data_IF_414216516366
#
_entry.id   IF_414216516366
#
_cell.length_a   1.000
_cell.length_b   1.000
_cell.length_c   1.000
_cell.angle_alpha   90.00
_cell.angle_beta   90.00
_cell.angle_gamma   90.00
#
_symmetry.space_group_name_H-M   'P 1'
#
loop_
_entity.id
_entity.type
_entity.pdbx_description
1 polymer ?
#
# COMPACT_ATOMS: atom_id res chain seq x y z
N UNK A 1 -12.64 -13.71 -1.96
CA UNK A 1 -12.06 -14.69 -2.34
C UNK A 1 -13.02 -15.45 -3.03
N UNK A 2 -14.24 -15.91 -2.88
CA UNK A 2 -15.56 -16.63 -3.77
C UNK A 2 -16.03 -15.47 -4.80
N UNK A 3 -15.58 -14.02 -4.63
CA UNK A 3 -15.78 -13.43 -5.83
C UNK A 3 -14.59 -13.80 -6.95
N UNK A 4 -13.09 -13.92 -6.60
CA UNK A 4 -12.60 -13.95 -7.49
C UNK A 4 -12.54 -15.80 -8.09
N UNK A 5 -13.03 -16.80 -7.68
CA UNK A 5 -12.96 -18.28 -8.12
C UNK A 5 -14.10 -18.23 -8.86
N UNK A 6 -15.17 -17.22 -9.06
CA UNK A 6 -16.40 -17.27 -9.58
C UNK A 6 -16.37 -16.28 -10.62
N UNK A 7 -15.31 -15.43 -11.14
CA UNK A 7 -14.90 -14.84 -11.78
C UNK A 7 -13.68 -14.37 -12.38
N UNK A 8 -12.94 -15.08 -12.08
CA UNK A 8 -11.25 -15.38 -12.44
C UNK A 8 -10.93 -16.74 -12.78
N UNK A 9 -10.12 -16.98 -13.52
CA UNK A 9 -8.74 -18.28 -13.53
C UNK A 9 -7.84 -17.60 -12.53
N UNK A 10 -7.43 -16.82 -11.90
CA UNK A 10 -6.56 -16.72 -10.83
C UNK A 10 -6.55 -18.12 -9.96
N UNK A 11 -6.06 -19.25 -9.31
CA UNK A 11 -5.76 -20.20 -8.95
C UNK A 11 -5.70 -19.73 -7.27
N UNK A 12 -7.25 -19.66 -6.53
CA UNK A 12 -7.24 -19.21 -5.26
C UNK A 12 -8.06 -20.70 -4.56
N UNK A 13 -7.65 -20.60 -3.38
CA UNK A 13 -8.00 -21.62 -2.22
C UNK A 13 -9.91 -21.34 -2.49
N UNK A 14 -10.20 -22.74 -2.47
CA UNK A 14 -11.76 -22.76 -3.01
C UNK A 14 -12.56 -22.29 -1.28
N UNK A 15 -13.12 -21.53 -0.82
CA UNK A 15 -13.91 -21.39 0.35
C UNK A 15 -14.50 -22.57 0.58
N UNK A 16 -14.88 -22.87 1.77
CA UNK A 16 -15.58 -24.33 2.00
C UNK A 16 -17.04 -23.56 2.99
N UNK A 17 -16.14 -22.71 3.90
CA UNK A 17 -17.46 -22.18 5.09
C UNK A 17 -16.80 -21.14 5.63
N UNK A 18 -17.59 -19.71 6.34
CA UNK A 18 -16.81 -18.54 7.21
C UNK A 18 -17.55 -18.51 8.18
N UNK A 19 -17.73 -18.10 9.17
CA UNK A 19 -18.33 -17.85 10.25
C UNK A 19 -18.10 -17.08 11.18
N UNK A 20 -18.25 -16.23 12.42
CA UNK A 20 -18.12 -16.29 13.30
C UNK A 20 -18.33 -17.02 14.93
N UNK A 21 -17.19 -17.27 15.46
CA UNK A 21 -17.35 -17.77 16.83
C UNK A 21 -16.72 -16.81 18.16
N UNK A 22 -17.42 -16.96 18.96
CA UNK A 22 -17.27 -16.13 20.36
C UNK A 22 -15.77 -16.43 21.32
N UNK A 23 -15.17 -17.17 20.40
CA UNK A 23 -14.05 -17.28 21.40
C UNK A 23 -12.68 -17.09 20.13
N UNK A 24 -13.11 -17.97 18.73
CA UNK A 24 -12.10 -17.92 17.69
C UNK A 24 -12.08 -16.63 16.80
N UNK A 25 -13.50 -15.33 17.19
CA UNK A 25 -13.75 -14.41 16.08
C UNK A 25 -13.87 -14.55 14.52
N UNK A 26 -13.97 -14.13 13.81
CA UNK A 26 -14.17 -14.49 12.85
C UNK A 26 -12.98 -15.31 12.27
N UNK A 27 -13.78 -16.45 11.08
CA UNK A 27 -12.82 -17.46 10.80
C UNK A 27 -13.28 -18.15 9.69
N UNK A 28 -12.13 -18.85 8.59
CA UNK A 28 -12.29 -19.51 7.41
C UNK A 28 -12.00 -21.02 7.06
N UNK A 29 -12.71 -21.61 6.92
CA UNK A 29 -12.64 -23.15 6.44
C UNK A 29 -12.45 -23.03 5.06
N UNK A 30 -11.16 -23.28 4.27
CA UNK A 30 -10.95 -23.25 3.22
C UNK A 30 -10.16 -24.46 2.81
N UNK A 31 -10.15 -24.92 1.02
CA UNK A 31 -9.04 -25.98 0.63
C UNK A 31 -7.76 -25.39 0.88
N UNK A 32 -6.63 -26.64 1.65
CA UNK A 32 -5.80 -26.80 1.60
C UNK A 32 -5.28 -27.37 0.45
N UNK A 33 -4.05 -26.09 0.14
CA UNK A 33 -3.17 -26.23 -1.32
C UNK A 33 -2.13 -26.86 -0.89
N UNK A 34 -1.56 -27.92 -1.20
CA UNK A 34 -0.72 -28.95 -1.35
C UNK A 34 0.57 -27.88 -2.36
N UNK A 35 1.69 -27.54 -1.63
CA UNK A 35 3.02 -26.76 -2.08
C UNK A 35 4.05 -26.53 -1.51
N UNK A 36 5.32 -26.75 -2.02
CA UNK A 36 6.07 -27.33 -1.53
C UNK A 36 7.42 -25.61 -1.08
N UNK A 37 7.01 -24.94 -1.48
CA UNK A 37 7.21 -23.27 -1.24
C UNK A 37 6.32 -21.96 -1.36
N UNK A 38 6.61 -20.96 -1.14
CA UNK A 38 6.16 -19.90 -1.74
C UNK A 38 7.41 -18.76 -2.20
N UNK A 39 6.56 -18.33 -3.41
CA UNK A 39 7.57 -17.50 -4.06
C UNK A 39 8.71 -16.86 -3.37
N UNK A 40 8.75 -15.81 -2.48
CA UNK A 40 9.59 -15.08 -1.80
C UNK A 40 10.41 -16.16 -0.76
N UNK A 41 9.97 -17.63 -0.94
CA UNK A 41 10.94 -18.63 -0.02
C UNK A 41 12.44 -18.82 -1.37
N UNK A 42 11.14 -19.74 -2.62
CA UNK A 42 12.26 -19.64 -3.78
C UNK A 42 12.71 -18.69 -4.21
N UNK A 43 12.66 -16.80 -4.07
CA UNK A 43 13.72 -16.02 -4.57
C UNK A 43 14.27 -15.62 -3.79
N UNK A 44 14.66 -16.00 -2.21
CA UNK A 44 15.14 -15.31 -1.50
C UNK A 44 16.86 -15.56 -0.96
N UNK A 45 17.84 -14.77 -0.96
CA UNK A 45 18.84 -14.09 -1.00
C UNK A 45 19.58 -15.24 0.40
N UNK A 46 18.77 -14.82 1.71
CA UNK A 46 19.08 -14.90 2.83
C UNK A 46 19.81 -16.65 3.43
N UNK A 47 18.95 -17.55 2.63
CA UNK A 47 19.72 -18.69 3.01
C UNK A 47 19.34 -19.19 4.26
N UNK A 48 17.90 -19.15 4.62
CA UNK A 48 17.36 -19.02 6.33
C UNK A 48 17.61 -18.43 7.09
N UNK A 49 18.23 -17.32 7.02
CA UNK A 49 18.78 -16.73 8.28
C UNK A 49 17.42 -15.79 8.40
N UNK A 50 16.87 -16.10 9.17
CA UNK A 50 15.30 -15.44 10.16
C UNK A 50 15.49 -14.24 10.22
N UNK A 51 16.99 -13.85 10.95
CA UNK A 51 16.96 -12.37 11.91
C UNK A 51 17.14 -11.63 10.70
N UNK A 52 17.18 -11.43 9.15
CA UNK A 52 17.32 -10.42 8.17
C UNK A 52 16.12 -10.53 7.16
N UNK A 53 15.54 -8.83 6.88
CA UNK A 53 14.23 -9.45 5.85
C UNK A 53 14.59 -10.32 4.75
N UNK A 54 13.61 -10.92 3.94
CA UNK A 54 14.07 -11.32 2.78
C UNK A 54 14.13 -10.34 1.55
N UNK A 55 15.24 -10.44 0.92
CA UNK A 55 15.35 -9.80 -0.13
C UNK A 55 15.83 -10.79 -1.20
N UNK A 56 15.40 -10.20 -2.70
CA UNK A 56 15.85 -10.88 -3.80
C UNK A 56 16.92 -11.29 -3.95
N UNK A 57 17.29 -12.87 -4.29
CA UNK A 57 18.98 -13.09 -4.42
C UNK A 57 19.61 -12.82 -5.47
N UNK A 58 20.68 -12.06 -5.59
CA UNK A 58 21.13 -11.06 -6.34
C UNK A 58 21.29 -11.83 -7.85
N UNK A 59 21.36 -13.01 -7.76
CA UNK A 59 21.92 -13.96 -8.18
C UNK A 59 21.22 -15.29 -9.06
N UNK A 60 19.71 -15.12 -8.59
CA UNK A 60 19.16 -15.65 -9.69
C UNK A 60 19.12 -15.86 -11.02
N UNK A 61 18.67 -17.16 -11.55
CA UNK A 61 18.91 -17.28 -13.00
C UNK A 61 17.63 -16.12 -13.23
N UNK A 62 18.19 -15.34 -14.38
CA UNK A 62 17.11 -14.52 -15.10
C UNK A 62 16.10 -14.69 -16.14
N UNK A 63 15.78 -15.93 -16.45
CA UNK A 63 15.33 -16.69 -17.26
C UNK A 63 14.02 -17.47 -15.83
N UNK A 64 14.28 -17.80 -14.86
CA UNK A 64 13.36 -18.38 -13.46
C UNK A 64 13.01 -17.30 -12.86
N UNK A 65 13.55 -16.38 -12.87
CA UNK A 65 12.69 -15.20 -12.30
C UNK A 65 11.77 -14.15 -13.78
N UNK A 66 11.96 -14.46 -14.89
CA UNK A 66 11.42 -14.07 -15.40
C UNK A 66 10.03 -14.94 -16.12
N UNK A 67 10.22 -16.10 -15.46
CA UNK A 67 8.85 -16.78 -15.95
C UNK A 67 8.30 -16.63 -14.88
N UNK A 68 8.93 -16.68 -13.86
CA UNK A 68 7.97 -16.52 -12.68
C UNK A 68 7.05 -15.35 -12.41
N UNK A 69 7.54 -13.82 -12.44
CA UNK A 69 6.86 -12.64 -13.19
C UNK A 69 5.81 -13.33 -13.94
N UNK A 70 6.62 -13.91 -15.43
CA UNK A 70 5.46 -13.92 -16.45
C UNK A 70 4.00 -14.68 -16.11
N UNK A 71 3.95 -15.45 -15.02
CA UNK A 71 2.94 -16.28 -14.50
C UNK A 71 2.37 -15.27 -13.15
N UNK A 72 3.13 -14.97 -12.55
CA UNK A 72 2.31 -13.68 -11.67
C UNK A 72 1.73 -11.89 -13.04
N UNK A 73 2.25 -11.82 -13.83
CA UNK A 73 1.71 -11.02 -14.65
C UNK A 73 0.66 -11.25 -15.35
N UNK A 74 0.55 -12.75 -15.68
CA UNK A 74 -1.04 -13.03 -16.39
C UNK A 74 -2.28 -13.02 -15.20
N UNK A 75 -2.34 -13.46 -14.12
CA UNK A 75 -2.84 -13.80 -13.23
C UNK A 75 -3.19 -11.90 -12.62
N UNK A 76 -2.15 -11.04 -12.96
CA UNK A 76 -2.71 -9.40 -12.18
C UNK A 76 -3.38 -8.84 -13.55
N UNK A 77 -2.97 -9.54 -14.92
CA UNK A 77 -3.92 -9.12 -16.14
C UNK A 77 -5.33 -9.21 -15.87
N UNK A 78 -5.30 -10.36 -15.54
CA UNK A 78 -6.98 -11.44 -15.20
C UNK A 78 -7.59 -9.92 -14.17
N UNK A 79 -7.11 -10.21 -13.12
CA UNK A 79 -7.29 -9.48 -11.41
C UNK A 79 -7.87 -7.85 -12.42
N UNK A 80 -6.84 -7.38 -13.07
CA UNK A 80 -7.00 -5.77 -13.35
C UNK A 80 -8.18 -5.59 -14.32
N UNK A 81 -9.29 -6.92 -14.38
CA UNK A 81 -10.31 -6.27 -15.78
C UNK A 81 -10.90 -6.16 -14.99
N UNK A 82 -11.56 -6.12 -13.82
CA UNK A 82 -12.61 -5.97 -12.79
C UNK A 82 -12.36 -4.93 -12.62
N UNK A 83 -13.38 -4.57 -13.33
CA UNK A 83 -14.24 -2.70 -13.18
C UNK A 83 -15.05 -2.79 -12.09
N UNK A 84 -15.49 -1.61 -11.52
CA UNK A 84 -16.08 -1.80 -9.82
C UNK A 84 -17.09 -0.16 -10.12
N UNK A 85 -18.11 -0.38 -10.18
CA UNK A 85 -18.77 1.43 -10.07
C UNK A 85 -18.72 2.45 -9.20
N UNK A 86 -17.61 1.74 -8.03
CA UNK A 86 -17.50 2.81 -6.93
C UNK A 86 -16.28 2.16 -6.34
N UNK A 87 -15.51 2.89 -5.58
CA UNK A 87 -14.47 2.52 -4.40
C UNK A 87 -14.87 1.75 -3.09
N UNK A 88 -14.44 0.99 -2.51
CA UNK A 88 -15.15 0.34 -1.59
C UNK A 88 -14.81 -1.55 -1.93
N UNK A 89 -14.91 -2.43 -0.48
CA UNK A 89 -14.57 -3.45 -0.35
C UNK A 89 -16.16 -4.24 -0.65
N UNK A 90 -15.93 -5.89 -1.44
CA UNK A 90 -17.25 -5.98 -2.52
C UNK A 90 -17.49 -7.36 -0.96
N UNK A 91 -18.94 -7.03 -0.83
CA UNK A 91 -20.12 -7.60 0.09
C UNK A 91 -20.70 -9.05 -1.06
N UNK A 92 -20.67 -9.68 -0.14
CA UNK A 92 -21.90 -11.24 -1.12
C UNK A 92 -23.28 -10.12 -0.27
N UNK A 93 -23.85 -10.03 -1.62
CA UNK A 93 -25.63 -9.34 -1.26
C UNK A 93 -26.17 -10.11 -0.99
N UNK A 94 -26.22 -11.33 -2.18
CA UNK A 94 -26.82 -12.60 -2.66
C UNK A 94 -25.76 -13.57 -2.62
N UNK A 95 -26.56 -14.47 -2.99
CA UNK A 95 -25.69 -16.03 -3.18
C UNK A 95 -25.20 -15.88 -4.35
N UNK A 96 -23.60 -16.01 -4.52
CA UNK A 96 -23.18 -15.76 -5.92
C UNK A 96 -23.08 -14.35 -6.88
N UNK A 97 -23.60 -13.78 -5.81
CA UNK A 97 -23.53 -12.13 -6.28
C UNK A 97 -23.07 -11.10 -5.51
N UNK A 98 -22.38 -10.27 -6.06
CA UNK A 98 -21.41 -9.30 -5.22
C UNK A 98 -21.52 -8.03 -5.47
N UNK A 99 -21.62 -6.71 -4.19
CA UNK A 99 -21.53 -5.12 -5.04
C UNK A 99 -20.67 -4.76 -3.91
N UNK A 100 -20.73 -3.41 -4.03
CA UNK A 100 -19.50 -2.45 -3.56
C UNK A 100 -20.53 -1.60 -2.40
N UNK A 101 -20.22 -2.18 -1.15
CA UNK A 101 -21.06 -1.32 -0.29
C UNK A 101 -20.54 -1.05 1.13
N UNK A 102 -19.31 -1.49 1.78
CA UNK A 102 -18.45 -0.91 2.77
C UNK A 102 -17.01 -0.51 2.26
N UNK A 103 -16.83 0.42 2.97
CA UNK A 103 -15.53 1.01 2.81
C UNK A 103 -13.75 -0.34 2.54
N UNK A 104 -13.52 0.11 2.12
CA UNK A 104 -12.19 -0.50 1.76
C UNK A 104 -11.18 -1.09 3.33
N UNK A 105 -11.20 -2.05 3.32
CA UNK A 105 -10.21 -2.74 4.05
C UNK A 105 -8.60 -2.93 3.62
N UNK A 106 -8.18 -1.59 3.92
CA UNK A 106 -6.47 -1.72 3.53
C UNK A 106 -5.67 -2.02 4.60
N UNK A 107 -4.54 -3.03 4.36
CA UNK A 107 -3.29 -3.47 5.08
C UNK A 107 -3.15 -2.00 6.10
N UNK A 108 -2.99 -0.71 5.29
CA UNK A 108 -2.61 0.57 5.91
C UNK A 108 -3.41 0.59 7.19
N UNK A 109 -4.73 0.38 6.96
CA UNK A 109 -5.54 0.55 7.77
C UNK A 109 -5.62 -0.37 9.29
N UNK A 110 -5.21 -1.88 8.71
CA UNK A 110 -4.62 -2.45 9.83
C UNK A 110 -3.29 -2.56 10.68
N UNK A 111 -2.82 -1.92 10.09
CA UNK A 111 -1.59 -1.45 10.52
C UNK A 111 -1.55 0.18 11.77
N UNK A 112 -2.39 0.33 11.50
CA UNK A 112 -2.71 2.12 12.49
C UNK A 112 -3.60 1.33 13.42
N UNK A 113 -4.38 0.47 13.48
CA UNK A 113 -4.75 -0.17 14.61
C UNK A 113 -4.02 -0.98 15.18
N UNK A 114 -3.00 -1.65 15.03
CA UNK A 114 -2.07 -2.71 15.23
C UNK A 114 -0.76 -1.70 15.55
N UNK A 115 -0.11 -1.34 14.91
CA UNK A 115 0.87 -0.82 15.56
C UNK A 115 1.02 0.29 16.14
N UNK A 116 0.20 1.38 15.43
CA UNK A 116 -0.12 2.44 16.14
C UNK A 116 -1.03 2.86 16.84
N UNK A 117 -1.69 1.92 17.51
CA UNK A 117 -2.54 1.88 18.15
C UNK A 117 -3.97 3.18 18.04
N UNK A 118 -4.30 3.48 16.70
CA UNK A 118 -5.04 4.04 16.35
C UNK A 118 -6.95 3.91 16.91
N UNK A 119 -7.34 4.38 17.51
CA UNK A 119 -9.09 4.31 17.47
C UNK A 119 -9.43 3.97 16.28
N UNK A 120 -10.07 2.39 16.52
CA UNK A 120 -11.14 2.31 15.21
C UNK A 120 -12.31 3.36 15.00
N UNK A 121 -12.75 4.08 15.83
CA UNK A 121 -14.01 5.22 15.12
C UNK A 121 -13.14 6.79 14.73
N UNK A 122 -11.97 6.25 14.47
CA UNK A 122 -11.02 7.22 13.26
C UNK A 122 -11.11 7.14 11.81
N UNK A 123 -11.36 5.06 11.74
CA UNK A 123 -11.09 5.10 10.61
C UNK A 123 -12.59 5.30 9.81
N UNK A 124 -12.83 5.37 8.21
CA UNK A 124 -13.77 5.73 7.91
C UNK A 124 -14.92 4.84 8.16
N UNK A 125 -16.19 5.63 8.25
CA UNK A 125 -17.20 4.38 8.17
C UNK A 125 -17.62 3.15 7.66
N UNK A 126 -17.72 2.17 8.37
CA UNK A 126 -18.17 0.72 7.78
C UNK A 126 -19.11 0.92 6.51
N UNK A 127 -19.78 1.51 6.04
CA UNK A 127 -20.32 1.24 5.10
C UNK A 127 -19.72 2.87 3.97
N UNK A 128 -19.09 3.48 4.59
CA UNK A 128 -18.27 4.44 3.46
C UNK A 128 -17.81 4.12 1.96
N UNK A 129 -18.68 4.57 0.75
CA UNK A 129 -17.83 4.43 -0.01
C UNK A 129 -17.77 5.43 -1.06
N UNK A 130 -16.74 5.46 -2.14
CA UNK A 130 -16.35 6.75 -2.46
C UNK A 130 -16.81 6.89 -4.05
N UNK A 131 -17.15 7.62 -4.84
CA UNK A 131 -17.94 7.50 -6.01
C UNK A 131 -16.48 8.17 -7.33
N UNK A 132 -15.19 9.21 -7.01
CA UNK A 132 -14.03 9.48 -7.58
C UNK A 132 -12.98 8.71 -6.58
N UNK A 133 -12.27 8.86 -7.20
CA UNK A 133 -10.35 8.95 -6.58
C UNK A 133 -9.84 10.18 -5.94
N UNK A 134 -10.68 11.21 -6.27
CA UNK A 134 -10.12 12.48 -4.98
C UNK A 134 -10.58 12.39 -3.78
N UNK A 135 -11.83 11.98 -3.58
CA UNK A 135 -12.38 11.78 -2.17
C UNK A 135 -11.87 10.54 -1.72
N UNK A 136 -11.60 9.37 -2.41
CA UNK A 136 -10.90 8.17 -1.83
C UNK A 136 -9.15 9.24 -1.19
N UNK A 137 -8.54 9.81 -2.17
CA UNK A 137 -7.19 10.55 -2.03
C UNK A 137 -7.26 11.18 -0.55
N UNK A 138 -8.57 12.42 -0.60
CA UNK A 138 -8.75 12.77 0.69
C UNK A 138 -8.65 12.28 1.91
N UNK A 139 -9.25 11.03 1.51
CA UNK A 139 -9.69 10.11 2.83
C UNK A 139 -8.32 9.42 3.12
N UNK A 140 -7.58 8.97 2.39
CA UNK A 140 -5.72 8.16 2.68
C UNK A 140 -4.99 9.23 3.24
N UNK A 141 -5.46 11.09 2.68
CA UNK A 141 -4.65 11.61 3.64
C UNK A 141 -5.20 12.33 4.99
N UNK A 142 -6.04 12.25 4.99
CA UNK A 142 -7.02 12.27 6.77
C UNK A 142 -6.43 11.09 7.72
N UNK A 143 -6.02 9.76 7.00
CA UNK A 143 -5.67 8.57 7.75
C UNK A 143 -4.18 8.79 7.87
N UNK A 144 -3.60 9.83 6.87
CA UNK A 144 -2.23 9.91 6.97
C UNK A 144 -2.00 10.54 8.33
N UNK A 145 -2.82 12.16 8.11
CA UNK A 145 -2.74 12.84 9.44
C UNK A 145 -3.23 12.16 10.70
N UNK A 146 -3.81 11.52 10.43
CA UNK A 146 -4.69 11.19 12.15
C UNK A 146 -3.77 9.83 12.43
N UNK A 147 -2.98 9.42 11.92
CA UNK A 147 -1.76 8.80 12.31
C UNK A 147 -0.68 9.58 12.95
N UNK A 148 -0.07 10.98 12.45
CA UNK A 148 0.32 12.15 13.08
C UNK A 148 -0.01 12.64 14.59
N UNK A 149 -1.58 12.60 14.34
CA UNK A 149 -2.56 12.84 15.54
C UNK A 149 -2.26 11.89 16.57
N UNK A 150 -2.66 10.82 16.14
CA UNK A 150 -2.76 9.60 17.58
C UNK A 150 -1.90 8.98 17.41
N UNK A 151 -0.80 8.65 16.77
CA UNK A 151 0.44 7.66 17.67
C UNK A 151 1.29 8.30 17.97
N UNK A 152 1.19 7.80 19.49
CA UNK A 152 1.83 8.55 20.83
C UNK A 152 3.49 8.37 20.16
N UNK A 153 4.19 7.05 20.35
CA UNK A 153 5.67 7.03 20.49
C UNK A 153 6.03 6.58 18.80
N UNK A 154 7.03 7.23 19.14
CA UNK A 154 8.44 7.38 18.18
C UNK A 154 7.89 7.67 16.48
N UNK A 155 6.69 8.46 16.50
CA UNK A 155 6.51 8.94 15.40
C UNK A 155 7.26 10.13 14.70
N UNK A 156 7.60 11.29 15.81
CA UNK A 156 8.42 12.23 15.70
C UNK A 156 9.53 12.56 16.67
N UNK A 157 10.63 12.76 16.33
CA UNK A 157 11.43 13.18 17.63
C UNK A 157 11.74 14.72 18.08
N UNK A 158 11.97 15.82 16.59
CA UNK A 158 11.62 17.00 17.37
C UNK A 158 10.48 17.36 16.80
N UNK A 159 10.13 18.98 17.18
CA UNK A 159 9.16 19.95 17.27
C UNK A 159 9.50 19.80 15.39
N UNK A 160 10.60 20.41 15.24
CA UNK A 160 11.14 20.35 13.18
C UNK A 160 10.73 18.91 12.45
N UNK A 161 10.88 17.75 12.51
CA UNK A 161 10.24 16.45 12.09
C UNK A 161 8.84 17.04 12.00
N UNK A 162 7.74 16.72 13.46
CA UNK A 162 6.75 17.67 13.95
C UNK A 162 6.27 18.54 12.48
N UNK A 163 6.69 19.96 12.51
CA UNK A 163 6.20 20.53 11.40
C UNK A 163 6.20 20.23 9.72
N UNK A 164 7.64 19.72 9.94
CA UNK A 164 8.01 18.18 8.28
C UNK A 164 6.81 17.84 7.86
N UNK A 165 6.11 17.09 9.13
CA UNK A 165 5.22 16.25 8.58
C UNK A 165 3.70 16.63 8.28
N UNK A 166 3.45 17.88 9.47
CA UNK A 166 2.14 18.44 9.69
C UNK A 166 2.09 19.43 7.97
N UNK A 167 2.97 20.03 7.81
CA UNK A 167 3.02 20.63 5.81
C UNK A 167 3.08 19.80 4.57
N UNK A 168 3.32 18.38 4.56
CA UNK A 168 2.81 17.30 3.93
C UNK A 168 1.58 17.68 2.91
N UNK A 169 1.21 18.06 2.33
CA UNK A 169 0.38 17.62 1.08
C UNK A 169 0.11 16.91 0.21
N UNK A 170 -1.26 15.90 0.07
CA UNK A 170 -0.63 15.23 -1.14
C UNK A 170 -1.56 15.87 -2.50
N UNK A 171 -1.19 16.02 -3.68
CA UNK A 171 -1.56 16.52 -4.34
C UNK A 171 -2.68 15.57 -5.21
N UNK A 172 -4.13 16.29 -5.77
CA UNK A 172 -4.64 15.39 -6.17
C UNK A 172 -4.39 14.66 -7.58
N UNK A 173 -5.06 13.71 -7.67
CA UNK A 173 -4.99 13.22 -8.85
C UNK A 173 -5.52 13.29 -10.21
N UNK A 174 -4.60 12.90 -11.78
CA UNK A 174 -4.54 13.36 -12.90
C UNK A 174 -5.92 12.82 -12.84
N UNK A 175 -6.69 12.94 -13.91
CA UNK A 175 -8.54 13.21 -13.89
C UNK A 175 -8.48 11.68 -14.68
N UNK A 176 -7.93 10.47 -14.63
CA UNK A 176 -8.27 9.18 -14.90
C UNK A 176 -8.61 8.21 -13.93
N UNK A 177 -9.53 8.88 -13.03
CA UNK A 177 -10.12 8.50 -11.97
C UNK A 177 -11.63 8.26 -11.85
N UNK A 178 -12.57 7.91 -13.39
CA UNK A 178 -13.23 7.42 -13.04
C UNK A 178 -13.35 5.57 -13.25
N UNK A 179 -12.80 4.46 -13.34
CA UNK A 179 -12.31 3.42 -13.50
C UNK A 179 -11.98 2.92 -11.62
N UNK A 180 -12.55 2.15 -11.44
CA UNK A 180 -12.49 1.70 -10.10
C UNK A 180 -12.20 0.64 -10.51
N UNK A 181 -10.55 -0.96 -10.06
CA UNK A 181 -10.29 -2.04 -10.17
C UNK A 181 -10.32 -2.58 -8.77
N UNK A 182 -10.20 -3.96 -9.47
CA UNK A 182 -9.95 -4.97 -7.57
C UNK A 182 -8.08 -4.08 -7.41
N UNK A 183 -8.27 -4.54 -6.53
CA UNK A 183 -6.73 -4.01 -5.97
C UNK A 183 -6.47 -4.94 -4.59
N UNK A 184 -5.37 -5.31 -4.38
CA UNK A 184 -5.14 -6.03 -2.83
C UNK A 184 -3.79 -5.68 -2.77
N UNK A 185 -3.71 -4.69 -1.21
CA UNK A 185 -2.97 -4.56 -0.76
C UNK A 185 -1.74 -4.95 -0.66
N UNK A 186 -1.70 -6.44 0.07
CA UNK A 186 -1.16 -7.04 0.49
C UNK A 186 -0.54 -8.73 -1.05
N UNK A 187 -0.94 -8.35 -1.60
CA UNK A 187 -0.40 -9.36 -3.17
C UNK A 187 0.88 -9.19 -3.67
N UNK A 188 2.04 -10.37 -2.53
CA UNK A 188 2.74 -10.14 -2.81
C UNK A 188 3.57 -11.64 -2.88
N UNK A 189 5.05 -11.90 -2.93
CA UNK A 189 5.33 -12.97 -3.35
C UNK A 189 5.10 -14.25 -2.18
N UNK A 190 5.04 -13.50 -1.30
CA UNK A 190 4.89 -14.68 0.12
C UNK A 190 3.75 -15.52 0.43
N UNK A 191 2.65 -14.52 -0.40
CA UNK A 191 1.32 -15.19 -0.76
C UNK A 191 1.05 -15.56 -2.14
N UNK A 192 2.19 -16.28 -2.87
CA UNK A 192 2.20 -16.57 -3.73
C UNK A 192 2.61 -18.29 -3.73
N UNK A 193 1.51 -19.15 -3.66
CA UNK A 193 2.41 -20.76 -3.27
C UNK A 193 2.45 -21.11 -5.17
N UNK A 194 4.06 -21.99 -4.67
CA UNK A 194 4.51 -22.58 -6.06
C UNK A 194 4.45 -24.07 -5.84
N UNK A 195 3.93 -24.79 -7.17
CA UNK A 195 3.96 -26.08 -7.03
C UNK A 195 5.18 -27.26 -7.17
N UNK A 196 5.95 -27.81 -7.28
CA UNK A 196 6.65 -28.71 -7.45
C UNK A 196 7.44 -28.47 -8.84
N UNK A 197 7.05 -28.24 -10.29
CA UNK A 197 7.62 -27.67 -11.28
C UNK A 197 7.48 -26.21 -11.57
N UNK A 198 7.29 -25.39 -10.66
CA UNK A 198 7.67 -24.29 -10.48
C UNK A 198 6.66 -23.34 -10.99
N UNK A 199 5.07 -23.76 -11.49
CA UNK A 199 4.10 -22.34 -11.64
C UNK A 199 3.22 -22.01 -10.35
N UNK A 200 2.42 -21.23 -10.60
CA UNK A 200 1.50 -20.80 -9.09
C UNK A 200 0.74 -21.55 -9.26
N UNK A 201 0.47 -22.32 -7.84
CA UNK A 201 -0.43 -23.62 -7.43
C UNK A 201 -1.31 -22.39 -6.92
N UNK A 202 -1.48 -21.91 -6.21
CA UNK A 202 -2.66 -20.52 -5.57
C UNK A 202 -1.94 -19.43 -5.22
N UNK A 203 -3.09 -18.66 -5.59
CA UNK A 203 -2.24 -17.03 -4.31
C UNK A 203 -3.37 -17.10 -3.13
N UNK A 204 -3.06 -16.90 -1.98
CA UNK A 204 -4.07 -16.87 -0.62
C UNK A 204 -3.63 -15.32 -0.21
N UNK A 205 -4.33 -14.69 0.65
CA UNK A 205 -4.14 -13.79 1.46
C UNK A 205 -4.75 -12.47 1.00
N UNK A 206 -6.34 -12.76 0.64
CA UNK A 206 -6.82 -11.63 -0.14
C UNK A 206 -7.89 -10.83 1.11
N UNK A 207 -7.21 -10.60 1.80
CA UNK A 207 -8.24 -9.96 3.11
C UNK A 207 -8.25 -8.68 2.57
N UNK A 208 -7.09 -7.88 2.35
CA UNK A 208 -6.58 -6.43 1.75
C UNK A 208 -7.31 -6.65 0.64
N UNK A 209 -8.35 -6.99 -0.29
CA UNK A 209 -9.25 -6.90 -1.34
C UNK A 209 -9.73 -5.79 -1.32
N UNK A 210 -9.90 -4.82 -2.41
CA UNK A 210 -11.28 -3.55 -2.43
C UNK A 210 -11.39 -2.93 -4.09
N UNK A 211 -12.71 -2.74 -4.40
CA UNK A 211 -12.06 -2.05 -5.50
C UNK A 211 -11.34 -0.87 -4.94
N UNK A 212 -10.13 -0.32 -5.56
CA UNK A 212 -9.19 0.71 -5.51
C UNK A 212 -9.66 1.87 -6.84
N UNK A 213 -8.77 3.12 -6.51
CA UNK A 213 -8.45 4.05 -7.86
C UNK A 213 -8.07 2.88 -9.20
N UNK A 214 -7.74 3.15 -10.22
CA UNK A 214 -7.16 2.28 -11.08
C UNK A 214 -6.06 2.31 -11.17
N UNK A 215 -5.54 3.80 -10.97
CA UNK A 215 -4.05 3.95 -10.97
C UNK A 215 -3.20 3.13 -9.72
N UNK A 216 -3.92 2.10 -9.08
CA UNK A 216 -3.15 1.26 -7.98
C UNK A 216 -2.51 0.19 -8.70
N UNK A 217 -3.95 -0.64 -10.03
CA UNK A 217 -3.16 -1.08 -10.58
C UNK A 217 -2.49 -1.35 -11.76
N UNK A 218 -2.55 0.07 -12.01
CA UNK A 218 -1.35 0.49 -13.16
C UNK A 218 -0.24 0.33 -12.92
N UNK A 219 0.27 1.15 -11.46
CA UNK A 219 1.67 0.79 -11.04
C UNK A 219 2.43 -0.36 -10.87
N UNK A 220 3.55 -0.36 -11.44
CA UNK A 220 4.50 -1.44 -11.14
C UNK A 220 4.77 -1.74 -9.37
N UNK A 221 4.51 -3.33 -9.15
CA UNK A 221 4.55 -4.36 -7.75
C UNK A 221 5.82 -3.38 -7.26
N UNK A 222 5.68 -2.58 -5.92
CA UNK A 222 6.70 -2.47 -5.28
C UNK A 222 7.50 -3.81 -4.29
N UNK A 223 7.17 -4.84 -4.48
CA UNK A 223 7.97 -5.85 -4.35
C UNK A 223 9.63 -6.90 -4.85
N UNK A 224 8.97 -6.17 -5.94
CA UNK A 224 10.20 -6.22 -6.94
C UNK A 224 11.58 -7.22 -6.07
N UNK A 225 11.93 -6.52 -4.95
CA UNK A 225 13.36 -6.55 -4.27
C UNK A 225 12.70 -7.51 -2.97
N UNK A 226 11.46 -8.40 -3.06
CA UNK A 226 10.66 -8.84 -1.81
C UNK A 226 11.10 -8.19 -0.52
N UNK A 227 11.68 -6.76 -0.12
CA UNK A 227 11.31 -6.05 0.59
C UNK A 227 11.16 -4.50 0.48
N UNK A 228 10.44 -3.87 1.19
CA UNK A 228 9.98 -2.69 1.09
C UNK A 228 10.81 -1.55 0.88
N UNK A 229 10.86 -0.40 -0.04
CA UNK A 229 11.49 1.13 -0.06
C UNK A 229 11.99 2.00 1.19
N UNK A 230 10.76 1.73 2.11
CA UNK A 230 10.86 2.76 3.76
C UNK A 230 11.59 1.43 4.87
N UNK A 231 11.73 0.37 4.23
CA UNK A 231 12.51 -0.59 5.49
C UNK A 231 14.48 -1.27 4.73
N UNK A 232 14.46 -0.26 3.84
CA UNK A 232 15.70 -0.75 3.27
C UNK A 232 17.02 -0.67 3.77
N UNK A 233 17.93 -1.41 4.32
CA UNK A 233 18.77 -0.70 5.41
C UNK A 233 19.79 -0.30 4.93
N UNK A 234 20.08 -0.51 3.57
CA UNK A 234 21.12 0.65 2.34
C UNK A 234 20.58 1.88 2.02
N UNK A 235 19.41 1.65 2.43
CA UNK A 235 18.52 3.25 2.42
C UNK A 235 17.98 3.56 0.86
N UNK A 236 17.01 3.94 0.65
CA UNK A 236 15.97 4.26 -0.50
C UNK A 236 16.84 4.69 -2.31
N UNK A 237 17.56 4.92 -1.95
CA UNK A 237 19.29 5.20 -3.33
C UNK A 237 19.02 3.93 -3.85
N UNK A 238 19.57 3.23 -2.64
CA UNK A 238 20.35 1.66 -2.99
C UNK A 238 19.29 0.69 -3.76
N UNK A 239 17.87 1.28 -2.56
CA UNK A 239 16.96 0.44 -3.28
C UNK A 239 16.59 0.76 -4.53
N UNK A 240 16.70 1.85 -5.04
CA UNK A 240 16.17 2.20 -6.29
C UNK A 240 17.21 1.66 -7.37
N UNK A 241 18.35 1.65 -7.25
CA UNK A 241 19.28 1.01 -7.90
C UNK A 241 19.54 -0.83 -8.38
N UNK A 242 18.95 -0.70 -7.27
CA UNK A 242 18.75 -2.21 -7.58
C UNK A 242 17.43 -3.01 -7.80
N UNK A 243 16.11 -1.87 -7.73
CA UNK A 243 14.95 -2.28 -8.22
C UNK A 243 14.83 -1.70 -9.63
N UNK A 244 15.89 -1.29 -10.29
CA UNK A 244 15.52 -1.12 -11.99
C UNK A 244 16.05 -1.64 -12.83
N UNK A 245 16.71 -2.62 -12.48
CA UNK A 245 17.10 -3.73 -13.23
C UNK A 245 16.20 -4.65 -13.40
N UNK A 246 15.19 -5.13 -12.04
CA UNK A 246 14.40 -5.88 -12.08
C UNK A 246 12.90 -5.48 -12.22
N UNK A 247 12.72 -4.47 -12.37
CA UNK A 247 11.76 -3.35 -13.15
C UNK A 247 11.61 -3.95 -14.54
N UNK A 248 12.84 -4.13 -15.38
CA UNK A 248 13.13 -4.82 -16.61
C UNK A 248 12.84 -5.59 -16.74
N UNK A 249 13.00 -6.50 -16.15
CA UNK A 249 12.61 -7.89 -16.27
C UNK A 249 11.40 -8.13 -16.01
N UNK A 250 10.54 -7.16 -15.22
CA UNK A 250 9.39 -7.79 -14.59
C UNK A 250 8.48 -7.06 -16.05
N UNK A 251 8.98 -5.40 -16.51
CA UNK A 251 7.89 -5.46 -17.69
C UNK A 251 8.25 -6.37 -19.06
N UNK A 252 9.55 -6.70 -18.91
CA UNK A 252 9.56 -8.11 -20.19
C UNK A 252 8.24 -8.88 -19.90
N UNK A 253 8.67 -9.39 -19.00
CA UNK A 253 7.24 -10.47 -18.46
C UNK A 253 6.03 -9.96 -18.57
N UNK A 254 5.88 -8.94 -18.46
CA UNK A 254 4.38 -8.33 -18.65
C UNK A 254 3.98 -7.92 -19.94
N UNK A 255 5.23 -7.93 -20.80
CA UNK A 255 4.67 -7.79 -22.50
C UNK A 255 4.68 -8.95 -22.87
N UNK A 256 5.31 -10.30 -21.99
CA UNK A 256 4.90 -11.71 -22.64
C UNK A 256 3.49 -12.19 -22.04
N UNK A 257 2.70 -11.73 -21.11
CA UNK A 257 1.38 -12.00 -20.53
C UNK A 257 0.93 -11.23 -21.17
N UNK A 258 1.07 -10.47 -21.33
CA UNK A 258 -0.29 -9.54 -22.69
C UNK A 258 -0.02 -9.86 -23.85
N UNK A 259 0.88 -10.71 -24.44
CA UNK A 259 0.69 -10.98 -25.82
C UNK A 259 0.16 -12.52 -25.45
N UNK A 260 0.43 -13.26 -24.62
CA UNK A 260 0.08 -14.77 -24.57
C UNK A 260 -1.67 -15.12 -24.11
N UNK A 261 -1.84 -13.73 -23.27
CA UNK A 261 -3.02 -14.18 -22.87
C UNK A 261 -4.14 -13.11 -23.25
N UNK A 262 -3.70 -12.44 -24.33
CA UNK A 262 -4.54 -11.35 -25.40
C UNK A 262 -5.51 -10.75 -24.43
N UNK A 263 -4.85 -10.15 -23.23
CA UNK A 263 -5.74 -9.07 -22.36
C UNK A 263 -4.96 -8.02 -22.58
N UNK A 264 -5.75 -6.69 -22.63
CA UNK A 264 -4.69 -5.48 -22.38
C UNK A 264 -5.25 -5.09 -21.02
N UNK A 265 -4.69 -4.85 -19.99
CA UNK A 265 -4.60 -4.48 -18.57
C UNK A 265 -4.51 -3.06 -18.54
N UNK A 266 -4.24 -2.42 -19.46
CA UNK A 266 -4.26 -1.01 -19.41
C UNK A 266 -5.67 0.33 -19.27
N UNK A 267 -5.30 1.21 -19.75
CA UNK A 267 -7.01 1.89 -20.24
C UNK A 267 -6.86 2.58 -21.28
N UNK A 268 -7.22 2.49 -21.98
CA UNK A 268 -7.73 3.64 -23.58
C UNK A 268 -6.95 2.73 -24.62
N UNK A 269 -6.98 1.19 -24.50
CA UNK A 269 -6.13 0.60 -25.97
C UNK A 269 -4.63 0.52 -25.45
N UNK A 270 -4.20 1.03 -24.39
CA UNK A 270 -2.79 1.23 -23.88
C UNK A 270 -2.74 0.03 -22.87
N UNK A 271 -1.20 -0.58 -23.18
CA UNK A 271 -0.50 -1.89 -22.19
C UNK A 271 -0.57 -1.27 -21.34
N UNK A 272 -0.70 -2.64 -20.39
CA UNK A 272 -0.29 -2.59 -18.71
C UNK A 272 0.85 -2.45 -18.69
N UNK A 273 1.76 -2.57 -19.12
CA UNK A 273 3.10 -2.90 -19.19
C UNK A 273 4.02 -1.24 -19.43
N UNK A 274 3.16 -0.80 -20.82
CA UNK A 274 3.38 0.57 -21.03
C UNK A 274 3.12 1.44 -19.44
N UNK A 275 1.75 1.47 -18.71
CA UNK A 275 1.63 2.65 -18.28
C UNK A 275 2.53 2.15 -16.57
N UNK A 276 2.95 0.69 -16.39
CA UNK A 276 3.85 0.88 -15.39
C UNK A 276 5.30 1.64 -15.71
N UNK A 277 5.81 0.97 -17.04
CA UNK A 277 6.84 2.21 -17.09
C UNK A 277 6.56 3.44 -17.02
N UNK A 278 5.62 4.04 -17.53
CA UNK A 278 5.42 5.29 -17.38
C UNK A 278 4.67 5.96 -16.02
N UNK A 279 4.29 5.21 -14.94
CA UNK A 279 4.42 5.29 -13.89
C UNK A 279 5.59 5.43 -13.08
N UNK A 280 6.06 5.00 -13.52
CA UNK A 280 8.08 4.62 -12.78
C UNK A 280 8.42 6.13 -13.16
N UNK A 281 8.48 6.73 -14.48
CA UNK A 281 9.53 7.54 -15.14
C UNK A 281 8.78 9.08 -14.52
N UNK A 282 7.56 9.24 -14.49
CA UNK A 282 6.41 9.89 -14.43
C UNK A 282 6.52 10.40 -12.36
N UNK A 283 6.76 9.59 -11.94
CA UNK A 283 6.79 9.27 -10.42
C UNK A 283 5.68 8.92 -9.68
N UNK A 284 4.61 8.92 -10.65
CA UNK A 284 3.20 8.30 -10.06
C UNK A 284 2.96 7.00 -9.66
N UNK A 285 4.23 5.85 -9.56
CA UNK A 285 4.39 4.93 -8.55
C UNK A 285 4.30 5.44 -7.09
N UNK A 286 5.18 6.25 -7.21
CA UNK A 286 5.57 6.81 -5.96
C UNK A 286 4.52 7.65 -5.25
N UNK A 287 3.92 8.43 -5.91
CA UNK A 287 2.44 8.68 -5.69
C UNK A 287 1.32 7.86 -4.58
N UNK A 288 1.45 6.75 -5.56
CA UNK A 288 0.36 5.73 -5.32
C UNK A 288 1.07 4.78 -3.86
N UNK A 289 2.15 4.73 -4.22
CA UNK A 289 3.02 4.10 -2.94
C UNK A 289 2.94 4.68 -1.89
N UNK A 290 2.95 6.50 -2.03
CA UNK A 290 2.80 7.01 -0.34
C UNK A 290 1.31 7.05 -0.49
N UNK A 291 0.63 7.00 -1.09
CA UNK A 291 -0.74 7.32 -0.50
C UNK A 291 -1.60 6.19 -0.10
N UNK A 292 -1.00 5.02 0.05
CA UNK A 292 -1.87 4.08 0.43
C UNK A 292 -0.56 3.46 2.03
N UNK A 293 0.49 3.73 1.95
CA UNK A 293 1.42 3.19 2.86
C UNK A 293 2.28 4.77 3.51
N UNK A 294 1.26 4.94 4.89
CA UNK A 294 1.55 6.03 5.71
C UNK A 294 2.98 6.30 6.56
N UNK A 295 3.52 4.78 6.62
CA UNK A 295 5.05 4.86 7.30
C UNK A 295 5.86 5.13 6.23
N UNK A 296 5.55 5.03 5.31
CA UNK A 296 6.77 5.38 4.19
C UNK A 296 6.62 6.74 3.52
N UNK A 297 5.23 7.50 3.79
CA UNK A 297 4.97 8.65 3.52
C UNK A 297 6.23 9.83 3.33
N UNK A 298 6.47 9.94 5.01
CA UNK A 298 7.24 11.06 4.94
C UNK A 298 8.59 11.45 3.55
N UNK A 299 8.94 10.06 4.07
CA UNK A 299 10.81 9.85 3.40
C UNK A 299 10.38 9.57 1.95
N UNK A 300 9.47 8.69 1.24
CA UNK A 300 8.85 9.22 -0.22
C UNK A 300 8.38 11.19 -0.69
N UNK A 301 7.81 11.29 0.21
CA UNK A 301 6.93 12.63 -0.45
C UNK A 301 8.41 13.68 -0.14
N UNK A 302 9.42 13.72 0.63
CA UNK A 302 10.28 14.86 0.67
C UNK A 302 11.19 14.15 -0.57
N UNK A 303 11.29 13.10 -0.76
CA UNK A 303 12.27 12.62 -1.55
C UNK A 303 12.32 12.95 -3.44
N UNK A 304 11.11 12.28 -3.46
CA UNK A 304 10.32 12.25 -4.70
C UNK A 304 9.35 13.23 -5.40
N UNK A 305 8.57 13.58 -4.39
CA UNK A 305 6.74 13.98 -4.74
C UNK A 305 6.96 15.73 -4.81
N UNK A 306 7.75 16.22 -3.68
CA UNK A 306 7.48 17.31 -3.09
C UNK A 306 8.12 18.23 -4.30
N UNK A 307 9.38 18.02 -4.46
CA UNK A 307 10.12 19.05 -5.52
C UNK A 307 8.84 18.72 -6.96
N UNK A 308 9.03 17.71 -7.26
CA UNK A 308 8.15 17.17 -8.67
C UNK A 308 6.53 17.67 -8.71
N UNK A 309 5.89 18.12 -7.41
CA UNK A 309 4.74 18.75 -7.71
C UNK A 309 4.48 20.14 -7.43
N UNK A 310 5.68 20.47 -6.19
CA UNK A 310 5.41 22.28 -5.66
C UNK A 310 6.83 22.81 -6.27
N UNK A 311 7.79 22.62 -6.91
CA UNK A 311 8.67 23.18 -7.70
C UNK A 311 9.99 23.38 -6.85
N UNK A 312 11.25 23.39 -6.71
CA UNK A 312 12.78 23.06 -6.47
C UNK A 312 12.86 24.07 -4.69
N UNK A 313 12.67 23.23 -3.80
CA UNK A 313 13.07 23.92 -2.61
C UNK A 313 14.43 24.78 -2.63
N UNK A 314 15.03 25.86 -1.60
CA UNK A 314 15.87 26.52 -1.20
C UNK A 314 17.10 25.33 -1.26
N UNK A 315 18.34 25.97 -1.92
CA UNK A 315 19.53 25.16 -1.87
C UNK A 315 20.10 25.06 -0.39
N UNK A 316 20.64 23.95 0.61
CA UNK A 316 20.75 23.99 1.83
C UNK A 316 20.69 23.66 2.64
N UNK A 317 18.84 23.68 2.44
CA UNK A 317 17.87 23.39 3.38
C UNK A 317 18.18 22.21 4.18
N UNK A 318 18.24 22.19 5.49
CA UNK A 318 18.40 20.78 6.17
C UNK A 318 17.30 19.77 6.26
N UNK A 319 17.06 19.08 5.73
CA UNK A 319 16.18 17.60 5.93
C UNK A 319 15.02 18.28 6.53
N UNK A 320 15.10 18.56 7.86
CA UNK A 320 14.37 18.73 9.11
C UNK A 320 13.27 20.09 8.50
N UNK A 321 14.15 20.69 7.53
CA UNK A 321 13.11 21.82 7.38
C UNK A 321 12.55 22.18 6.36
N UNK A 322 12.71 20.83 5.40
CA UNK A 322 11.60 21.24 4.01
C UNK A 322 10.18 21.88 4.21
N UNK A 323 9.01 21.81 5.18
CA UNK A 323 8.38 22.61 5.67
C UNK A 323 8.21 23.70 5.68
N UNK A 324 9.51 24.96 5.59
CA UNK A 324 9.41 26.28 5.60
C UNK A 324 9.17 26.76 4.19
N UNK A 325 9.72 25.91 3.08
CA UNK A 325 9.70 25.90 1.61
C UNK A 325 8.42 25.81 1.07
N UNK A 326 7.46 25.20 2.19
CA UNK A 326 6.02 24.33 2.19
C UNK A 326 5.22 25.08 2.80
N UNK A 327 5.61 26.01 3.82
CA UNK A 327 4.50 26.66 4.55
C UNK A 327 3.71 27.42 3.83
N UNK A 328 3.50 28.15 2.19
CA UNK A 328 2.80 28.98 1.79
C UNK A 328 1.78 28.02 0.90
N UNK A 329 1.44 26.54 1.19
CA UNK A 329 0.70 25.62 0.47
C UNK A 329 -0.38 25.63 1.52
N UNK A 330 0.09 25.80 2.75
CA UNK A 330 -1.12 25.31 3.95
C UNK A 330 -2.10 26.62 4.13
N UNK A 331 -3.14 26.12 4.40
CA UNK A 331 -4.49 27.56 4.56
C UNK A 331 -4.31 28.05 6.07
N UNK A 332 -4.68 28.94 6.26
CA UNK A 332 -4.59 29.87 7.88
C UNK A 332 -5.16 29.06 8.41
N UNK A 333 -5.49 28.83 8.53
CA UNK A 333 -6.20 27.75 9.47
C UNK A 333 -4.92 26.39 9.80
N UNK A 334 -4.65 25.81 8.88
CA UNK A 334 -3.81 24.67 9.02
C UNK A 334 -2.07 25.56 9.62
N UNK A 335 -1.89 26.16 9.41
CA UNK A 335 -0.88 27.61 9.78
C UNK A 335 -0.93 27.78 11.06
N UNK A 336 -2.35 28.27 11.48
CA UNK A 336 -2.99 28.90 12.67
C UNK A 336 -2.58 27.46 13.64
N UNK A 337 -2.95 26.29 13.22
CA UNK A 337 -2.75 25.06 14.10
C UNK A 337 -1.56 24.51 14.21
N UNK A 338 -0.89 24.80 13.28
CA UNK A 338 0.58 23.74 13.13
C UNK A 338 0.85 23.90 14.57
N UNK A 339 1.37 25.48 15.39
CA UNK A 339 2.19 25.40 16.15
C UNK A 339 1.29 24.72 17.51
N UNK A 340 0.30 25.06 17.72
CA UNK A 340 -0.26 24.51 19.43
C UNK A 340 -0.59 22.54 18.56
N UNK A 341 -0.67 22.16 17.46
CA UNK A 341 -0.39 21.02 17.46
C UNK A 341 1.07 20.21 17.60
N UNK A 342 2.58 20.88 16.96
CA UNK A 342 3.32 20.85 17.56
C UNK A 342 3.96 20.33 18.93
N UNK A 343 3.52 21.58 19.93
CA UNK A 343 3.55 21.68 21.29
C UNK A 343 2.99 20.57 21.90
N UNK A 344 1.68 20.18 21.62
CA UNK A 344 0.79 19.14 22.16
C UNK A 344 1.87 17.84 21.69
N UNK A 345 2.01 17.40 21.18
CA UNK A 345 2.99 16.42 20.71
C UNK A 345 4.05 16.29 21.34
N UNK A 346 5.00 17.19 21.31
CA UNK A 346 6.33 17.61 22.19
C UNK A 346 5.73 17.17 23.72
N UNK A 347 5.03 17.54 24.45
CA UNK A 347 4.17 17.15 25.66
C UNK A 347 3.64 15.44 25.63
N UNK A 348 3.10 15.13 24.79
CA UNK A 348 3.24 14.04 24.98
C UNK A 348 3.97 13.43 24.78
N UNK A 349 5.06 13.59 24.33
CA UNK A 349 6.18 12.47 23.82
C UNK A 349 6.97 12.34 25.15
N UNK A 350 7.09 13.53 25.59
CA UNK A 350 8.20 14.11 27.00
C UNK A 350 7.19 13.21 28.31
N UNK A 351 5.57 12.65 28.10
CA UNK A 351 5.05 12.18 29.22
C UNK A 351 5.28 10.70 29.13
N UNK A 352 5.57 10.13 27.81
CA UNK A 352 6.43 9.19 27.38
C UNK A 352 7.44 8.68 27.80
N UNK A 353 8.17 9.61 27.27
CA UNK A 353 9.51 9.33 28.15
C UNK A 353 9.81 9.09 29.83
N UNK A 354 9.46 10.25 30.66
CA UNK A 354 9.38 9.74 32.05
C UNK A 354 8.29 8.69 32.72
N UNK A 355 7.34 8.35 32.02
CA UNK A 355 6.38 7.34 32.56
C UNK A 355 6.94 6.18 32.27
N UNK A 356 7.87 5.88 31.28
CA UNK A 356 7.88 4.36 30.99
C UNK A 356 7.34 3.56 30.76
N UNK A 357 5.97 4.37 29.91
CA UNK A 357 4.95 3.00 29.97
C UNK A 357 5.07 2.91 28.48
N UNK A 358 5.07 1.39 28.24
CA UNK A 358 4.39 1.09 26.63
C UNK A 358 2.96 1.56 26.02
N UNK A 359 2.82 1.54 24.95
CA UNK A 359 1.51 1.69 24.38
C UNK A 359 -0.15 1.52 25.14
N UNK A 360 -0.74 1.75 25.46
CA UNK A 360 -1.86 1.76 25.65
C UNK A 360 -2.73 2.73 26.35
N UNK A 361 -2.40 3.90 27.32
CA UNK A 361 -3.79 3.82 28.33
C UNK A 361 -3.83 5.66 28.41
N UNK A 362 -4.52 5.82 27.16
CA UNK A 362 -4.72 7.21 27.08
C UNK A 362 -5.23 7.94 25.36
N UNK A 363 -6.07 6.84 24.81
CA UNK A 363 -6.27 7.81 23.41
C UNK A 363 -7.60 7.92 23.55
N UNK A 364 -8.67 7.52 24.45
CA UNK A 364 -9.93 7.75 24.42
C UNK A 364 -10.36 9.76 24.64
N UNK A 365 -9.38 9.91 25.58
CA UNK A 365 -9.65 12.00 25.54
C UNK A 365 -9.47 12.59 24.49
N UNK A 366 -8.57 12.24 23.15
CA UNK A 366 -8.35 12.48 22.19
C UNK A 366 -9.37 12.63 21.28
N UNK A 367 -10.03 11.76 20.84
CA UNK A 367 -11.16 11.61 19.78
C UNK A 367 -12.65 12.66 19.76
N UNK A 368 -12.47 13.39 21.05
CA UNK A 368 -13.53 14.33 21.41
C UNK A 368 -13.13 16.11 21.16
N UNK A 369 -12.42 15.91 20.54
CA UNK A 369 -11.15 17.08 20.35
C UNK A 369 -10.61 17.22 19.01
N UNK A 370 -10.48 16.45 17.86
CA UNK A 370 -10.07 16.15 16.52
C UNK A 370 -10.49 15.77 15.77
N UNK A 371 -11.68 16.64 15.97
CA UNK A 371 -12.85 17.06 14.46
C UNK A 371 -13.99 18.10 14.76
#
# INVERSE_FOLDING_TARGET
MMYLEQHTKIPVARTFFHGEDPKLGAFIIMEYIEHPQCMSTAHNATNEDVSKPFTLNPDIPEDVLQNHYQHVAACLLEFSQHTLPRIGSLVEVNPGTFSVVARPVTKNMNDMLQLANIPGAILPPQLKTYQNADEYYVCLAKMHIAQLVFQQNDLVRTAQECRNKASMKLSSMPSNSDSFRLYCDDLRPSNILLTGSDPIAAIIDWEFTYAAPGQFSLALPWWLLLDTPDQWDAGLDNWITLYEPRLETWISAMKKAEKDTKLNGGIAGVSLSTYMRESWETGRFWLTYAARNSWAFETIFWRYLDERFFGPREQGLPRNQYWKARIDLLSQDERDAMEPFVERKMETRKRAEVSGLGPGSGQESLCRDAF
#
